data_IF_874654809416
#
_entry.id   IF_874654809416
#
_cell.length_a   1.000
_cell.length_b   1.000
_cell.length_c   1.000
_cell.angle_alpha   90.00
_cell.angle_beta   90.00
_cell.angle_gamma   90.00
#
_symmetry.space_group_name_H-M   'P 1'
#
loop_
_entity.id
_entity.type
_entity.pdbx_description
1 polymer ?
#
# COMPACT_ATOMS: atom_id res chain seq x y z
N UNK A 1 -31.63 -2.75 16.17
CA UNK A 1 -31.10 -1.39 15.47
C UNK A 1 -31.11 -0.70 16.11
N UNK A 2 -30.02 -0.23 16.73
CA UNK A 2 -29.69 1.53 17.28
C UNK A 2 -29.63 2.52 16.16
N UNK A 3 -30.99 3.01 16.68
CA UNK A 3 -31.15 4.24 15.32
C UNK A 3 -30.17 4.82 15.73
N UNK A 4 -29.23 5.63 14.18
CA UNK A 4 -28.09 6.20 14.01
C UNK A 4 -28.80 7.54 14.24
N UNK A 5 -28.61 8.79 15.03
CA UNK A 5 -28.88 10.14 14.45
C UNK A 5 -27.72 10.80 13.57
N UNK A 6 -28.54 11.47 12.80
CA UNK A 6 -27.86 11.80 11.15
C UNK A 6 -27.22 13.35 12.39
N UNK A 7 -26.35 14.09 12.93
CA UNK A 7 -25.67 15.46 12.84
C UNK A 7 -25.41 16.29 11.94
N UNK A 8 -25.83 17.11 12.49
CA UNK A 8 -25.26 18.72 11.46
C UNK A 8 -23.67 18.51 11.12
N UNK A 9 -23.13 18.92 10.03
CA UNK A 9 -21.77 18.36 9.94
C UNK A 9 -21.19 18.29 8.86
N UNK A 10 -20.13 17.60 8.43
CA UNK A 10 -19.40 16.30 7.75
C UNK A 10 -18.25 16.15 7.76
N UNK A 11 -17.79 15.07 7.51
CA UNK A 11 -16.56 13.88 7.46
C UNK A 11 -15.72 15.06 6.79
N UNK A 12 -14.77 15.65 7.54
CA UNK A 12 -13.25 16.42 6.48
C UNK A 12 -12.58 14.95 5.18
N UNK A 13 -12.38 15.54 4.00
CA UNK A 13 -11.86 14.74 2.92
C UNK A 13 -11.77 15.99 1.75
N UNK A 14 -10.42 15.38 1.13
CA UNK A 14 -9.91 16.10 0.21
C UNK A 14 -10.16 15.61 -1.05
N UNK A 15 -10.16 15.59 -1.88
CA UNK A 15 -10.08 15.96 -3.43
C UNK A 15 -8.72 16.48 -3.78
N UNK A 16 -8.10 15.67 -4.99
CA UNK A 16 -6.62 16.13 -5.90
C UNK A 16 -6.81 15.69 -7.02
N UNK A 17 -6.17 15.98 -8.05
CA UNK A 17 -5.24 14.90 -9.05
C UNK A 17 -3.85 15.48 -8.56
N UNK A 18 -3.10 14.20 -8.54
CA UNK A 18 -1.78 14.30 -8.08
C UNK A 18 -0.85 14.30 -9.32
N UNK A 19 0.32 14.69 -9.45
CA UNK A 19 1.26 14.65 -10.43
C UNK A 19 1.44 13.29 -11.78
N UNK A 20 0.76 12.23 -11.25
CA UNK A 20 0.85 10.85 -11.82
C UNK A 20 -0.55 11.05 -12.81
N UNK A 21 -1.37 12.44 -12.44
CA UNK A 21 -2.63 12.41 -13.17
C UNK A 21 -3.56 11.76 -12.45
N UNK A 22 -3.19 10.84 -11.25
CA UNK A 22 -4.26 10.04 -10.32
C UNK A 22 -4.97 11.04 -9.84
N UNK A 23 -6.65 10.74 -10.24
CA UNK A 23 -7.53 11.05 -8.90
C UNK A 23 -7.45 10.39 -7.64
N UNK A 24 -7.19 11.39 -6.66
CA UNK A 24 -6.48 11.44 -5.29
C UNK A 24 -8.22 11.57 -4.43
N UNK A 25 -8.15 10.92 -3.17
CA UNK A 25 -9.25 11.41 -2.30
C UNK A 25 -8.78 11.26 -0.82
N UNK A 26 -8.65 11.65 0.26
CA UNK A 26 -7.82 11.58 1.19
C UNK A 26 -8.80 11.87 2.65
N UNK A 27 -9.04 10.80 3.67
CA UNK A 27 -9.97 11.25 5.14
C UNK A 27 -9.15 11.17 6.13
N UNK A 28 -8.86 11.85 7.04
CA UNK A 28 -7.74 11.82 8.19
C UNK A 28 -8.82 11.49 9.23
N UNK A 29 -8.03 10.68 9.96
CA UNK A 29 -8.56 10.05 10.91
C UNK A 29 -8.50 10.77 12.38
N UNK A 30 -9.30 11.28 12.72
CA UNK A 30 -9.08 12.55 13.41
C UNK A 30 -9.20 11.52 14.90
N UNK A 31 -7.83 11.91 15.75
CA UNK A 31 -7.75 11.05 16.62
C UNK A 31 -7.87 12.38 18.49
N UNK A 32 -7.62 12.11 19.34
CA UNK A 32 -7.27 12.77 20.62
C UNK A 32 -5.85 13.40 20.11
N UNK A 33 -5.51 14.60 20.92
CA UNK A 33 -4.16 15.44 21.23
C UNK A 33 -3.19 14.07 21.74
N UNK A 34 -1.83 14.13 21.12
CA UNK A 34 -1.23 13.37 21.80
C UNK A 34 0.11 14.22 22.49
N UNK A 35 0.26 13.36 23.35
CA UNK A 35 1.59 15.12 24.27
C UNK A 35 2.67 14.93 23.27
N UNK A 36 2.83 16.74 23.36
CA UNK A 36 3.44 17.12 22.78
C UNK A 36 3.40 17.30 20.94
N UNK A 37 2.00 16.90 20.56
CA UNK A 37 1.64 16.75 19.57
C UNK A 37 2.02 14.88 18.82
N UNK A 38 2.67 14.10 19.73
CA UNK A 38 2.94 12.84 19.25
C UNK A 38 1.93 12.04 19.26
N UNK A 39 1.08 11.92 17.90
CA UNK A 39 -0.10 11.23 17.49
C UNK A 39 0.15 10.65 16.25
N UNK A 40 -0.93 9.35 16.25
CA UNK A 40 -1.37 9.19 14.92
C UNK A 40 -1.54 9.85 13.83
N UNK A 41 -1.14 9.98 12.90
CA UNK A 41 -1.41 10.53 11.34
C UNK A 41 -1.93 9.52 10.69
N UNK A 42 -3.24 9.08 10.51
CA UNK A 42 -3.46 8.06 9.95
C UNK A 42 -4.68 8.77 8.93
N UNK A 43 -4.94 7.97 7.47
CA UNK A 43 -5.90 8.40 6.26
C UNK A 43 -6.47 6.94 6.04
N UNK A 44 -7.76 7.43 5.67
CA UNK A 44 -8.12 6.14 4.64
C UNK A 44 -8.12 7.23 2.91
N UNK A 45 -7.10 6.75 2.47
CA UNK A 45 -6.61 7.29 1.11
C UNK A 45 -7.40 6.14 -0.01
N UNK A 46 -7.87 7.42 -1.16
CA UNK A 46 -7.99 7.22 -2.20
C UNK A 46 -6.81 7.23 -3.33
N UNK A 47 -6.54 6.96 -4.19
CA UNK A 47 -5.97 6.78 -5.48
C UNK A 47 -6.46 5.74 -6.78
N UNK A 48 -6.99 6.47 -7.77
CA UNK A 48 -7.58 5.52 -9.41
C UNK A 48 -6.45 4.62 -9.69
N UNK A 49 -5.37 5.09 -9.84
CA UNK A 49 -3.88 3.67 -10.20
C UNK A 49 -4.01 2.83 -8.80
N UNK A 50 -4.59 2.76 -7.76
CA UNK A 50 -4.09 2.01 -6.97
C UNK A 50 -4.74 0.79 -6.74
N UNK A 51 -4.02 -0.49 -6.23
CA UNK A 51 -4.36 -1.59 -6.83
C UNK A 51 -5.37 -1.45 -5.35
N UNK A 52 -5.79 -2.92 -5.47
CA UNK A 52 -6.81 -3.54 -4.54
C UNK A 52 -6.20 -4.06 -2.99
N UNK A 53 -6.14 -3.09 -1.75
CA UNK A 53 -5.66 -3.22 -0.36
C UNK A 53 -6.51 -3.97 0.54
N UNK A 54 -6.38 -3.79 2.11
CA UNK A 54 -7.23 -3.48 2.81
C UNK A 54 -8.38 -2.94 2.79
N UNK A 55 -8.62 -1.81 2.28
CA UNK A 55 -9.97 -0.90 1.72
C UNK A 55 -10.95 -1.61 0.20
N UNK A 56 -10.09 -2.36 -0.20
CA UNK A 56 -10.50 -2.79 -1.63
C UNK A 56 -9.77 -2.07 -2.61
N UNK A 57 -10.17 -2.01 -3.88
CA UNK A 57 -9.67 -1.54 -5.12
C UNK A 57 -9.62 -0.03 -4.73
N UNK A 58 -8.29 0.41 -5.04
CA UNK A 58 -7.94 1.96 -5.10
C UNK A 58 -8.02 2.97 -3.73
N UNK A 59 -8.12 2.14 -2.72
CA UNK A 59 -8.18 2.27 -1.47
C UNK A 59 -7.32 1.81 -0.73
N UNK A 60 -6.73 2.25 0.47
CA UNK A 60 -5.56 1.89 0.94
C UNK A 60 -5.68 2.97 2.74
N UNK A 61 -4.82 2.45 3.62
CA UNK A 61 -4.86 2.95 5.14
C UNK A 61 -2.84 3.73 4.52
N UNK A 62 -3.40 5.08 5.13
CA UNK A 62 -1.81 5.59 5.06
C UNK A 62 -1.87 6.40 6.53
N UNK A 63 -0.57 6.54 6.18
CA UNK A 63 -0.16 6.84 7.95
C UNK A 63 1.04 5.65 8.79
N UNK A 64 0.92 4.80 7.84
CA UNK A 64 1.99 3.71 8.10
C UNK A 64 3.25 3.41 7.95
N UNK A 65 4.57 3.36 8.69
CA UNK A 65 5.65 3.49 7.59
C UNK A 65 6.05 2.08 7.76
N UNK A 66 6.66 1.22 6.92
CA UNK A 66 7.66 0.19 6.63
C UNK A 66 9.41 0.29 5.94
N UNK A 67 9.67 -0.97 6.33
CA UNK A 67 10.70 -1.58 5.74
C UNK A 67 10.68 -2.45 4.85
N UNK A 68 10.58 -2.83 3.96
CA UNK A 68 10.68 -3.85 3.21
C UNK A 68 11.55 -4.53 2.10
N UNK A 69 11.86 -5.32 1.51
CA UNK A 69 12.78 -5.64 0.60
C UNK A 69 12.09 -4.82 -0.98
N UNK A 70 12.93 -4.50 -1.50
CA UNK A 70 12.84 -4.00 -2.79
C UNK A 70 14.21 -4.87 -4.23
N UNK A 71 13.23 -5.36 -5.36
CA UNK A 71 14.73 -5.66 -6.23
C UNK A 71 15.55 -4.65 -6.24
N UNK A 72 16.56 -5.14 -7.50
CA UNK A 72 17.53 -4.91 -7.71
C UNK A 72 17.60 -4.28 -9.05
N UNK A 73 17.76 -2.46 -9.26
CA UNK A 73 17.53 -2.37 -10.32
C UNK A 73 19.06 -2.29 -11.28
N UNK A 74 18.48 -2.06 -12.87
CA UNK A 74 19.93 -1.86 -13.48
C UNK A 74 20.87 -0.70 -13.23
N UNK A 75 19.94 0.07 -12.70
CA UNK A 75 20.54 1.94 -12.50
C UNK A 75 21.25 2.07 -11.26
N UNK A 76 20.63 1.14 -10.50
CA UNK A 76 21.33 1.42 -8.74
C UNK A 76 22.32 0.36 -8.45
N UNK A 77 22.19 -0.26 -9.16
CA UNK A 77 23.00 -2.06 -8.52
C UNK A 77 23.65 -2.75 -10.17
N UNK A 78 23.63 -1.97 -10.76
CA UNK A 78 23.89 -2.79 -12.23
C UNK A 78 23.32 -3.87 -13.30
N UNK A 79 22.98 -4.45 -12.44
CA UNK A 79 22.00 -5.71 -12.90
C UNK A 79 20.90 -5.68 -12.43
N UNK A 80 19.52 -6.50 -13.16
CA UNK A 80 18.35 -6.36 -12.37
C UNK A 80 18.04 -7.86 -11.64
N UNK A 81 17.13 -7.45 -10.72
CA UNK A 81 16.95 -8.75 -9.88
C UNK A 81 15.65 -8.83 -9.07
N UNK A 82 14.56 -9.74 -9.05
CA UNK A 82 13.46 -9.69 -8.40
C UNK A 82 14.08 -9.94 -6.61
N UNK A 83 12.88 -9.84 -5.91
CA UNK A 83 13.10 -9.88 -4.38
C UNK A 83 12.97 -11.91 -4.25
N UNK A 84 14.08 -12.22 -3.95
CA UNK A 84 14.28 -14.01 -3.70
C UNK A 84 14.34 -14.39 -2.41
N UNK A 85 14.48 -13.19 -1.16
CA UNK A 85 13.90 -13.45 0.56
C UNK A 85 15.86 -14.18 0.60
N UNK A 86 16.42 -13.74 0.20
CA UNK A 86 17.83 -13.59 0.07
C UNK A 86 19.57 -12.70 0.25
N UNK A 87 20.47 -12.81 0.17
CA UNK A 87 21.41 -11.53 0.77
C UNK A 87 21.57 -10.53 -0.38
N UNK A 88 21.21 -11.20 -1.59
CA UNK A 88 21.08 -10.09 -2.83
C UNK A 88 19.95 -9.13 -2.95
N UNK A 89 18.87 -9.25 -1.78
CA UNK A 89 17.63 -8.79 -1.92
C UNK A 89 18.29 -7.02 -1.53
N UNK A 90 17.38 -5.87 -1.68
CA UNK A 90 17.51 -5.17 -0.87
C UNK A 90 16.32 -4.41 -0.23
N UNK A 91 17.13 -2.86 0.20
CA UNK A 91 15.93 -2.60 1.89
C UNK A 91 15.46 -1.03 1.27
N UNK A 92 13.91 -0.77 1.49
CA UNK A 92 13.45 0.26 1.03
C UNK A 92 12.73 0.62 2.14
N UNK A 93 12.84 1.82 2.31
CA UNK A 93 11.75 2.52 3.37
C UNK A 93 10.84 3.59 2.44
N UNK A 94 9.79 2.84 3.06
CA UNK A 94 8.12 3.61 2.52
C UNK A 94 8.53 3.34 1.03
N UNK A 95 9.03 2.27 0.14
CA UNK A 95 9.31 2.35 -1.03
C UNK A 95 11.00 3.09 -1.62
N UNK A 96 11.36 3.98 -0.76
CA UNK A 96 12.63 4.77 -0.96
C UNK A 96 13.81 3.92 -0.94
N UNK A 97 14.99 3.59 -1.70
CA UNK A 97 15.73 2.71 -1.20
C UNK A 97 16.89 3.45 -0.68
N UNK A 98 17.13 2.07 0.57
CA UNK A 98 18.00 2.52 1.26
C UNK A 98 19.32 2.07 0.92
N UNK A 99 20.64 3.07 1.15
CA UNK A 99 21.96 3.18 0.73
C UNK A 99 23.00 2.72 1.67
N UNK A 100 23.48 1.81 1.42
CA UNK A 100 24.47 1.37 2.56
C UNK A 100 25.75 2.45 2.48
N UNK A 101 25.96 3.12 3.61
CA UNK A 101 27.07 4.18 3.59
C UNK A 101 28.12 3.59 5.21
N UNK A 102 28.02 2.49 5.81
CA UNK A 102 28.72 2.27 7.19
C UNK A 102 28.21 0.59 6.90
N UNK A 103 29.25 -0.25 7.51
CA UNK A 103 29.38 -2.09 7.29
C UNK A 103 28.85 -2.42 6.69
N UNK A 104 28.36 -4.19 6.23
CA UNK A 104 28.28 -4.67 4.96
C UNK A 104 26.61 -4.67 4.98
N UNK A 105 26.08 -4.65 3.53
CA UNK A 105 24.65 -4.60 3.14
C UNK A 105 23.94 -6.49 3.74
N UNK A 106 22.97 -5.93 4.61
CA UNK A 106 22.30 -6.59 4.84
C UNK A 106 22.26 -7.44 6.44
N UNK A 107 23.92 -7.05 7.18
CA UNK A 107 24.20 -7.67 8.49
C UNK A 107 23.85 -6.36 9.48
N UNK A 108 23.93 -7.18 10.62
CA UNK A 108 23.54 -6.17 12.18
C UNK A 108 25.14 -5.35 11.98
N UNK A 109 24.47 -4.02 12.58
CA UNK A 109 25.76 -2.98 12.55
C UNK A 109 25.11 -2.02 11.41
N UNK A 110 24.83 -2.12 10.19
CA UNK A 110 25.18 -1.30 9.06
C UNK A 110 24.10 -0.36 8.95
N UNK A 111 24.90 0.79 8.62
CA UNK A 111 24.09 2.28 8.63
C UNK A 111 23.43 2.22 7.27
N UNK A 112 22.62 3.00 7.20
CA UNK A 112 21.92 3.10 5.59
C UNK A 112 21.31 4.71 5.95
N UNK A 113 21.24 5.14 4.13
CA UNK A 113 20.45 6.48 4.05
C UNK A 113 19.51 6.14 3.05
N UNK A 114 18.79 7.07 3.00
CA UNK A 114 17.82 6.97 1.48
C UNK A 114 18.19 7.32 0.88
N UNK A 115 18.13 7.06 -0.64
CA UNK A 115 18.52 7.59 -2.03
C UNK A 115 18.46 8.77 -1.99
N UNK A 116 17.25 9.49 -1.61
CA UNK A 116 16.72 10.81 -1.47
C UNK A 116 16.90 11.15 -0.52
N UNK A 117 18.01 11.81 0.33
CA UNK A 117 18.64 11.54 1.54
C UNK A 117 17.18 12.91 2.60
N UNK A 118 16.55 11.95 3.73
CA UNK A 118 15.55 12.67 4.71
C UNK A 118 16.83 12.74 5.82
N UNK A 119 18.25 13.10 5.43
CA UNK A 119 19.05 13.19 6.31
C UNK A 119 18.56 12.41 7.68
N UNK A 120 17.96 10.99 7.76
CA UNK A 120 17.61 9.59 8.51
C UNK A 120 19.17 9.18 8.65
N UNK A 121 18.77 8.89 10.28
CA UNK A 121 20.22 7.66 10.38
C UNK A 121 19.60 6.61 10.37
N UNK A 122 19.72 5.33 9.68
CA UNK A 122 18.97 4.07 9.37
C UNK A 122 20.09 2.76 10.02
N UNK A 123 19.86 2.33 11.58
CA UNK A 123 20.78 1.23 11.62
C UNK A 123 20.40 -0.01 11.57
N UNK A 124 20.88 -1.03 11.17
CA UNK A 124 20.45 -2.64 11.09
C UNK A 124 20.30 -3.19 12.04
N UNK A 125 19.87 -4.17 13.12
CA UNK A 125 19.89 -4.89 13.83
C UNK A 125 19.31 -6.07 14.15
N UNK A 126 20.27 -7.40 14.82
CA UNK A 126 20.10 -8.49 14.93
C UNK A 126 20.07 -9.33 13.46
N UNK A 127 20.09 -10.18 13.04
CA UNK A 127 19.94 -11.41 12.20
C UNK A 127 18.53 -12.51 12.34
N UNK A 128 17.77 -12.36 11.50
CA UNK A 128 16.53 -13.27 11.19
C UNK A 128 16.51 -13.71 10.12
N UNK A 129 17.07 -15.05 9.43
CA UNK A 129 17.59 -16.09 8.11
C UNK A 129 18.38 -15.04 7.11
N UNK A 130 18.02 -14.80 6.17
CA UNK A 130 18.64 -14.32 5.37
C UNK A 130 18.22 -12.75 5.36
N UNK A 131 19.24 -12.03 6.35
CA UNK A 131 19.25 -10.23 6.98
C UNK A 131 18.92 -10.40 8.35
N UNK A 132 18.52 -9.14 8.15
CA UNK A 132 18.39 -8.11 9.81
C UNK A 132 17.30 -8.47 10.65
N UNK A 133 17.07 -8.89 11.63
CA UNK A 133 15.75 -8.68 11.86
C UNK A 133 14.89 -7.17 12.64
N UNK A 134 15.90 -6.32 12.44
CA UNK A 134 15.15 -4.82 13.19
C UNK A 134 15.87 -3.97 12.83
N UNK A 135 15.20 -2.40 12.24
CA UNK A 135 16.13 -0.93 11.94
C UNK A 135 15.34 -0.30 13.29
N UNK A 136 16.40 0.30 13.45
CA UNK A 136 16.20 1.82 14.00
C UNK A 136 16.36 2.63 13.26
N UNK A 137 15.68 3.63 13.18
CA UNK A 137 15.83 5.11 12.52
C UNK A 137 15.82 5.83 13.40
N UNK A 138 16.73 6.91 13.22
CA UNK A 138 17.20 8.57 14.00
C UNK A 138 16.46 9.48 12.99
N UNK A 139 15.49 10.32 12.69
CA UNK A 139 14.86 11.44 12.12
C UNK A 139 15.82 12.52 12.10
N UNK A 140 15.83 13.77 11.58
CA UNK A 140 16.42 14.98 11.22
C UNK A 140 15.52 15.48 12.90
N UNK A 141 14.41 15.30 12.79
CA UNK A 141 13.22 15.97 13.53
C UNK A 141 13.84 15.60 14.70
N UNK A 142 14.77 14.89 15.00
CA UNK A 142 15.08 13.91 16.78
C UNK A 142 13.86 12.97 16.97
N UNK A 143 12.86 12.71 16.19
CA UNK A 143 12.27 10.91 16.45
C UNK A 143 13.33 9.88 16.58
N UNK A 144 13.15 9.10 16.91
CA UNK A 144 13.37 7.72 16.67
C UNK A 144 12.61 6.45 16.61
N UNK A 145 12.49 5.98 15.28
CA UNK A 145 11.65 5.26 15.10
C UNK A 145 11.99 3.76 15.53
N UNK A 146 11.55 2.81 15.74
CA UNK A 146 11.73 1.32 15.76
C UNK A 146 10.86 0.37 14.61
N UNK A 147 11.91 -0.52 13.99
CA UNK A 147 10.85 -1.47 12.95
C UNK A 147 11.37 -2.91 12.77
N UNK A 148 10.42 -3.60 13.17
CA UNK A 148 10.50 -5.12 13.36
C UNK A 148 11.08 -5.32 14.64
N UNK A 149 10.80 -4.43 15.71
CA UNK A 149 11.23 -4.39 17.01
C UNK A 149 10.53 -6.10 17.66
N UNK A 150 9.23 -6.08 17.39
CA UNK A 150 8.51 -7.02 18.26
C UNK A 150 8.24 -7.90 17.26
N UNK A 151 7.57 -9.25 18.12
CA UNK A 151 7.42 -10.34 17.09
C UNK A 151 6.23 -10.09 15.80
N UNK A 152 5.06 -9.30 16.40
CA UNK A 152 4.61 -9.03 15.47
C UNK A 152 4.19 -7.94 14.43
N UNK A 153 5.39 -7.49 14.22
CA UNK A 153 6.20 -6.00 13.66
C UNK A 153 7.36 -6.64 12.74
N UNK A 154 7.79 -8.12 12.84
CA UNK A 154 8.80 -8.39 12.01
C UNK A 154 8.06 -9.89 11.20
N UNK A 155 7.30 -9.06 9.65
CA UNK A 155 7.04 -10.01 9.45
C UNK A 155 7.61 -10.87 8.40
N UNK A 156 8.13 -12.52 8.74
CA UNK A 156 8.72 -12.87 7.68
C UNK A 156 7.64 -13.84 6.10
N UNK A 157 9.09 -13.95 5.16
CA UNK A 157 8.18 -14.68 3.99
C UNK A 157 7.42 -16.02 4.57
N UNK A 158 6.17 -15.91 3.85
CA UNK A 158 5.88 -17.61 4.77
C UNK A 158 6.53 -18.16 4.12
N UNK A 159 6.65 -19.84 5.08
CA UNK A 159 7.42 -20.85 4.79
C UNK A 159 8.82 -20.75 4.89
N UNK A 160 9.23 -19.20 5.17
CA UNK A 160 10.63 -19.19 5.30
C UNK A 160 11.46 -18.46 6.85
N UNK A 161 12.53 -18.35 7.34
CA UNK A 161 12.64 -17.54 8.51
C UNK A 161 13.27 -16.40 7.86
N UNK A 162 13.21 -15.21 7.46
CA UNK A 162 13.73 -14.52 6.35
C UNK A 162 12.51 -13.65 6.37
N UNK A 163 12.88 -12.18 6.69
CA UNK A 163 12.00 -11.09 7.10
C UNK A 163 11.52 -10.04 5.57
N UNK A 164 10.62 -10.14 5.29
CA UNK A 164 9.98 -9.70 4.28
C UNK A 164 9.57 -8.43 4.46
N UNK A 165 9.00 -7.75 5.82
CA UNK A 165 8.53 -6.61 5.97
C UNK A 165 9.05 -6.43 8.15
N UNK A 166 9.39 -5.29 7.66
CA UNK A 166 9.81 -4.88 8.88
C UNK A 166 8.47 -3.50 9.50
N UNK A 167 7.42 -3.94 9.91
CA UNK A 167 6.86 -2.69 10.00
C UNK A 167 6.90 -1.97 11.52
N UNK A 168 6.56 -0.36 11.27
CA UNK A 168 7.01 0.11 12.73
C UNK A 168 6.37 -0.16 13.30
N UNK A 169 7.09 -0.24 14.90
CA UNK A 169 6.76 -1.12 16.00
C UNK A 169 6.59 -0.06 17.02
N UNK A 170 7.37 1.10 17.42
CA UNK A 170 7.24 2.40 17.77
C UNK A 170 7.51 3.16 17.43
N UNK A 171 7.19 4.72 17.94
CA UNK A 171 8.06 6.12 17.89
C UNK A 171 8.13 6.60 18.98
N UNK A 172 9.33 7.19 18.85
CA UNK A 172 9.38 8.01 20.39
C UNK A 172 10.05 9.68 19.75
N UNK A 173 10.24 10.21 20.89
CA UNK A 173 10.72 11.87 20.75
C UNK A 173 12.02 11.61 22.17
N UNK A 174 12.45 12.76 21.69
CA UNK A 174 13.82 13.75 22.82
C UNK A 174 13.74 13.60 24.21
N UNK A 175 11.97 13.59 24.32
CA UNK A 175 11.58 13.53 25.63
C UNK A 175 11.08 12.48 26.27
N UNK A 176 10.99 11.25 25.45
CA UNK A 176 10.65 9.97 25.80
C UNK A 176 9.20 9.74 25.21
N UNK A 177 8.11 10.96 24.74
CA UNK A 177 6.87 10.44 24.67
C UNK A 177 7.25 9.76 23.69
N UNK A 178 6.03 8.48 23.78
CA UNK A 178 5.79 7.30 22.44
C UNK A 178 4.68 7.38 22.23
N UNK A 179 4.51 6.84 21.36
CA UNK A 179 3.24 5.36 20.45
C UNK A 179 4.35 4.45 19.96
N UNK A 180 3.29 3.32 19.91
CA UNK A 180 3.58 1.83 20.17
C UNK A 180 2.67 1.27 18.88
N UNK A 181 2.92 0.36 17.97
CA UNK A 181 2.00 -0.20 16.73
C UNK A 181 2.33 -1.64 17.15
N UNK A 182 0.74 -2.60 17.01
CA UNK A 182 0.52 -3.80 16.74
C UNK A 182 -0.14 -4.09 15.57
N UNK A 183 0.10 -5.17 15.50
CA UNK A 183 -0.79 -6.11 14.16
C UNK A 183 -0.97 -7.53 14.57
N UNK A 184 -1.63 -7.67 13.67
CA UNK A 184 -2.15 -9.36 13.49
C UNK A 184 -1.68 -9.76 12.38
N UNK A 185 -0.81 -10.49 12.42
CA UNK A 185 -0.22 -11.53 12.11
C UNK A 185 -0.74 -12.77 11.35
N UNK A 186 -1.06 -13.38 9.91
CA UNK A 186 -1.50 -14.43 9.26
C UNK A 186 -0.16 -14.71 8.55
N UNK A 187 1.18 -15.52 9.55
CA UNK A 187 1.91 -16.34 8.81
C UNK A 187 1.26 -17.52 7.87
N UNK A 188 0.26 -18.57 8.04
CA UNK A 188 0.12 -19.54 7.17
C UNK A 188 -0.35 -18.38 5.84
N UNK A 189 -0.78 -17.44 5.92
CA UNK A 189 -1.15 -16.40 4.79
C UNK A 189 0.11 -15.49 4.34
N UNK A 190 0.98 -15.41 4.65
CA UNK A 190 1.72 -14.49 4.69
C UNK A 190 1.17 -13.01 4.62
N UNK A 191 0.79 -12.65 5.58
CA UNK A 191 -0.20 -11.26 5.49
C UNK A 191 0.02 -10.71 7.14
N UNK A 192 -0.84 -9.67 6.94
CA UNK A 192 -0.33 -8.86 8.62
C UNK A 192 -1.41 -7.73 8.38
N UNK A 193 -1.82 -6.96 9.53
CA UNK A 193 -2.02 -5.90 9.09
C UNK A 193 -2.40 -5.03 10.52
N UNK A 194 -2.74 -3.95 10.44
CA UNK A 194 -2.59 -2.96 11.85
C UNK A 194 -3.42 -3.59 12.89
N UNK A 195 -3.56 -3.22 14.08
CA UNK A 195 -4.44 -3.71 14.79
C UNK A 195 -4.59 -2.90 15.56
N UNK A 196 -3.67 -2.28 16.52
CA UNK A 196 -4.13 -1.39 17.47
C UNK A 196 -2.90 -0.38 17.48
N UNK A 197 -2.72 1.32 17.69
CA UNK A 197 -1.85 2.13 18.07
C UNK A 197 -2.16 2.76 19.08
N UNK A 198 -0.74 2.70 20.07
CA UNK A 198 -1.09 2.94 21.74
C UNK A 198 -0.15 4.36 21.68
N UNK A 199 -0.86 5.25 21.93
CA UNK A 199 -0.09 6.98 22.24
C UNK A 199 -0.17 7.23 23.56
N UNK A 200 0.25 9.01 23.66
CA UNK A 200 0.15 9.92 24.86
C UNK A 200 1.12 8.72 25.96
N UNK A 201 1.99 7.69 25.68
CA UNK A 201 2.77 7.67 26.99
C UNK A 201 4.17 8.35 26.94
N UNK A 202 4.41 8.17 28.67
CA UNK A 202 5.84 8.67 28.59
C UNK A 202 6.34 7.70 29.14
N UNK A 203 7.85 7.18 28.82
CA UNK A 203 8.56 6.38 29.17
C UNK A 203 9.20 7.07 30.37
N UNK A 204 10.36 7.86 30.20
CA UNK A 204 10.43 8.89 31.39
C UNK A 204 9.65 9.14 32.76
N UNK A 205 8.76 9.40 32.75
CA UNK A 205 7.20 9.50 33.65
C UNK A 205 7.00 8.22 34.04
N UNK A 206 6.99 7.04 33.54
CA UNK A 206 6.53 5.96 33.46
C UNK A 206 4.81 5.82 33.67
N UNK A 207 4.85 7.01 32.20
CA UNK A 207 3.28 6.92 32.11
C UNK A 207 2.70 5.94 31.13
N UNK A 208 1.89 5.36 30.92
CA UNK A 208 1.38 4.55 30.14
C UNK A 208 0.66 5.34 28.97
N UNK A 209 0.81 4.87 27.46
CA UNK A 209 -0.22 5.06 26.62
C UNK A 209 -2.01 5.50 27.21
N UNK A 210 -2.42 6.22 26.98
CA UNK A 210 -4.32 6.43 27.09
C UNK A 210 -5.04 5.95 26.14
N UNK A 211 -4.52 6.83 25.28
CA UNK A 211 -5.44 6.96 23.89
C UNK A 211 -4.72 6.01 22.91
N UNK A 212 -5.77 5.69 22.00
CA UNK A 212 -5.41 4.71 21.06
C UNK A 212 -6.04 4.94 20.11
N UNK A 213 -5.47 4.21 19.13
CA UNK A 213 -6.58 3.86 17.84
C UNK A 213 -6.16 2.65 17.37
N UNK A 214 -7.52 2.10 16.79
CA UNK A 214 -8.13 0.56 16.94
C UNK A 214 -8.76 -0.07 15.64
N UNK A 215 -8.29 -0.52 15.03
CA UNK A 215 -8.53 -1.08 13.55
C UNK A 215 -8.94 -2.83 13.62
N UNK A 216 -10.68 -2.62 13.24
CA UNK A 216 -11.43 -4.10 13.13
C UNK A 216 -11.53 -4.16 11.54
N UNK A 217 -11.71 -5.36 11.64
CA UNK A 217 -11.35 -6.05 10.32
C UNK A 217 -12.66 -6.83 10.04
N UNK A 218 -13.65 -7.49 8.28
CA UNK A 218 -14.08 -8.31 8.39
C UNK A 218 -13.43 -9.27 7.24
N UNK A 219 -14.13 -10.42 6.99
CA UNK A 219 -13.77 -11.51 5.64
C UNK A 219 -14.10 -10.46 4.58
N UNK A 220 -13.00 -10.76 4.00
CA UNK A 220 -13.32 -10.21 2.27
C UNK A 220 -13.57 -11.79 1.53
N UNK A 221 -14.54 -11.26 0.51
CA UNK A 221 -15.16 -12.21 -0.93
C UNK A 221 -14.26 -12.23 -1.95
N UNK A 222 -13.38 -11.44 -1.83
CA UNK A 222 -12.68 -11.75 -3.30
C UNK A 222 -10.64 -11.85 -3.25
N UNK A 223 -10.53 -13.01 -2.15
CA UNK A 223 -9.40 -13.68 -1.72
C UNK A 223 -8.57 -14.10 -3.03
N UNK A 224 -7.76 -13.97 -3.52
CA UNK A 224 -6.69 -13.79 -4.50
C UNK A 224 -5.10 -14.58 -3.63
N UNK A 225 -4.62 -15.54 -4.32
CA UNK A 225 -3.31 -16.17 -3.71
C UNK A 225 -2.27 -15.17 -4.65
N UNK A 226 -1.33 -14.53 -3.94
CA UNK A 226 0.13 -13.87 -4.54
C UNK A 226 1.11 -14.84 -4.08
N UNK A 227 2.09 -14.84 -4.72
CA UNK A 227 3.41 -15.34 -4.46
C UNK A 227 4.42 -14.56 -4.85
N UNK A 228 5.21 -14.40 -4.10
CA UNK A 228 6.87 -13.91 -4.20
C UNK A 228 7.57 -14.98 -3.59
N UNK A 229 8.43 -14.90 -4.89
CA UNK A 229 9.61 -16.37 -5.00
C UNK A 229 9.23 -17.16 -3.26
N UNK A 230 8.01 -17.79 -4.29
CA UNK A 230 7.45 -19.32 -3.60
C UNK A 230 6.78 -18.90 -2.30
N UNK A 231 6.92 -17.86 -1.20
CA UNK A 231 6.36 -17.75 -0.52
C UNK A 231 4.99 -17.17 -0.92
N UNK A 232 4.01 -18.05 -0.44
CA UNK A 232 2.14 -17.09 -0.58
C UNK A 232 2.30 -15.67 0.21
N UNK A 233 1.57 -15.28 -0.60
CA UNK A 233 0.70 -13.69 0.36
C UNK A 233 -0.70 -13.53 -0.14
N UNK A 234 -1.67 -14.00 1.29
CA UNK A 234 -3.28 -13.93 0.51
C UNK A 234 -3.81 -13.41 1.71
N UNK A 235 -4.25 -12.05 1.12
CA UNK A 235 -4.95 -11.31 1.97
C UNK A 235 -6.49 -11.74 2.30
N UNK A 236 -7.09 -11.92 3.91
CA UNK A 236 -8.19 -12.69 3.95
C UNK A 236 -9.40 -11.65 4.24
N UNK A 237 -8.82 -10.44 4.56
CA UNK A 237 -9.68 -9.57 5.57
C UNK A 237 -9.68 -8.19 4.75
N UNK A 238 -10.62 -7.11 5.44
CA UNK A 238 -10.58 -5.74 4.47
C UNK A 238 -10.89 -4.99 5.74
N UNK A 239 -10.97 -3.65 5.94
CA UNK A 239 -11.11 -2.84 7.05
C UNK A 239 -12.53 -2.20 7.79
N UNK A 240 -13.20 -2.86 8.46
CA UNK A 240 -14.42 -2.66 8.77
C UNK A 240 -14.56 -1.20 9.43
N UNK A 241 -13.38 -0.90 10.34
CA UNK A 241 -13.88 0.22 11.27
C UNK A 241 -12.48 0.70 11.57
N UNK A 242 -12.10 2.34 12.29
CA UNK A 242 -11.00 2.61 12.37
C UNK A 242 -11.85 3.52 13.28
N UNK A 243 -11.29 3.52 14.96
CA UNK A 243 -11.59 3.90 15.60
C UNK A 243 -10.70 4.42 16.84
N UNK A 244 -10.46 5.65 17.02
CA UNK A 244 -10.09 6.77 17.99
C UNK A 244 -10.60 6.56 19.30
N UNK A 245 -9.55 6.20 20.82
CA UNK A 245 -10.03 6.14 22.10
C UNK A 245 -9.37 7.03 22.82
N UNK A 246 -10.29 7.88 23.72
CA UNK A 246 -9.00 8.74 25.01
C UNK A 246 -9.63 7.48 26.19
N UNK A 247 -8.40 6.77 26.62
CA UNK A 247 -8.85 5.16 27.70
C UNK A 247 -10.23 4.30 26.99
N UNK A 248 -11.00 4.38 27.83
CA UNK A 248 -12.08 3.05 26.88
C UNK A 248 -13.22 4.02 26.38
N UNK A 249 -13.13 5.03 26.52
CA UNK A 249 -14.43 5.61 25.66
C UNK A 249 -13.81 6.20 24.54
N UNK A 250 -14.70 5.55 23.23
CA UNK A 250 -14.36 6.19 22.22
C UNK A 250 -14.88 7.68 21.57
N UNK A 251 -13.69 8.19 20.60
CA UNK A 251 -14.02 9.62 20.47
C UNK A 251 -14.74 9.58 19.51
N UNK A 252 -14.11 9.42 17.95
CA UNK A 252 -14.64 9.03 16.83
C UNK A 252 -14.40 7.43 16.54
N UNK A 253 -15.27 6.86 15.44
CA UNK A 253 -15.40 6.12 14.27
C UNK A 253 -15.82 5.98 12.80
N UNK A 254 -14.85 5.20 12.62
CA UNK A 254 -14.63 5.76 10.80
C UNK A 254 -15.38 3.97 10.31
N UNK A 255 -16.58 4.20 10.06
CA UNK A 255 -17.25 2.68 9.26
C UNK A 255 -17.02 2.94 8.05
N UNK A 256 -16.11 2.14 7.19
CA UNK A 256 -16.48 1.75 6.03
C UNK A 256 -17.25 0.42 5.43
N UNK A 257 -18.22 0.90 4.60
CA UNK A 257 -19.06 -0.06 3.96
C UNK A 257 -18.48 -0.29 2.51
N UNK A 258 -19.24 -1.53 2.09
CA UNK A 258 -18.70 -1.74 0.53
C UNK A 258 -19.46 -2.46 -0.29
N UNK A 259 -19.54 -1.98 -1.65
CA UNK A 259 -20.55 -2.93 -2.79
C UNK A 259 -19.46 -3.38 -2.98
N UNK A 260 -20.06 -4.91 -3.66
CA UNK A 260 -19.71 -5.47 -4.81
C UNK A 260 -20.30 -5.08 -6.57
N UNK A 261 -19.46 -4.52 -6.81
CA UNK A 261 -19.62 -3.97 -8.35
C UNK A 261 -20.49 -5.54 -9.35
N UNK A 262 -21.05 -5.15 -9.91
CA UNK A 262 -21.65 -6.01 -11.16
C UNK A 262 -20.88 -6.74 -11.88
N UNK A 263 -20.70 -7.65 -12.53
CA UNK A 263 -19.86 -8.65 -12.91
C UNK A 263 -18.57 -8.79 -12.10
N UNK A 264 -18.40 -8.17 -10.94
CA UNK A 264 -16.79 -8.61 -10.53
C UNK A 264 -17.28 -9.01 -8.79
N UNK A 265 -16.81 -9.72 -8.24
CA UNK A 265 -16.60 -10.24 -7.07
C UNK A 265 -15.85 -9.08 -5.91
N UNK A 266 -14.80 -8.55 -6.62
CA UNK A 266 -14.00 -7.05 -5.81
C UNK A 266 -15.35 -6.12 -5.83
N UNK A 267 -14.49 -5.59 -3.94
CA UNK A 267 -15.26 -4.71 -3.28
C UNK A 267 -14.79 -3.48 -3.25
N UNK A 268 -15.83 -2.42 -3.64
CA UNK A 268 -15.45 -1.02 -3.77
C UNK A 268 -15.77 -0.01 -2.41
N UNK A 269 -15.21 0.28 -1.60
CA UNK A 269 -15.92 1.34 -0.59
C UNK A 269 -17.05 1.92 -1.46
N UNK A 270 -18.47 1.63 -0.63
CA UNK A 270 -19.46 2.49 -1.45
C UNK A 270 -19.61 3.29 -0.26
N UNK A 271 -19.40 3.42 1.05
CA UNK A 271 -19.55 4.40 1.61
C UNK A 271 -18.72 5.20 2.71
N UNK A 272 -18.47 5.84 3.67
CA UNK A 272 -17.64 6.05 4.72
C UNK A 272 -18.07 6.90 5.58
N UNK A 273 -18.47 7.00 6.18
CA UNK A 273 -19.50 7.58 7.57
C UNK A 273 -18.28 7.38 8.74
N UNK A 274 -18.80 8.84 9.39
CA UNK A 274 -17.80 9.17 10.80
C UNK A 274 -19.10 8.93 11.97
N UNK A 275 -18.56 8.64 13.10
CA UNK A 275 -19.30 9.33 14.14
C UNK A 275 -18.60 9.49 15.25
N UNK A 276 -19.02 9.46 16.89
CA UNK A 276 -19.13 9.96 17.98
C UNK A 276 -19.05 8.68 18.65
N UNK A 277 -18.83 8.72 19.87
CA UNK A 277 -18.52 7.51 20.85
C UNK A 277 -20.05 7.41 21.49
N UNK A 278 -21.21 8.31 20.81
CA UNK A 278 -22.30 7.52 21.26
C UNK A 278 -23.27 7.15 19.72
N UNK A 279 -22.69 6.75 18.97
CA UNK A 279 -23.07 6.88 17.48
C UNK A 279 -23.95 7.91 17.15
N UNK A 280 -23.77 8.82 17.47
CA UNK A 280 -23.81 10.55 16.58
C UNK A 280 -23.50 10.39 15.34
N UNK A 281 -23.99 10.41 14.21
CA UNK A 281 -22.49 10.35 12.92
C UNK A 281 -23.44 11.43 12.09
N UNK A 282 -22.38 12.06 10.93
CA UNK A 282 -22.07 12.66 10.37
C UNK A 282 -22.74 12.08 9.04
N UNK A 283 -23.53 12.86 7.85
CA UNK A 283 -23.58 12.20 6.70
C UNK A 283 -22.85 10.84 6.26
N UNK A 284 -23.03 9.75 5.73
CA UNK A 284 -21.71 9.10 5.11
C UNK A 284 -21.24 9.75 3.77
N UNK A 285 -20.37 9.56 3.35
CA UNK A 285 -19.57 10.26 2.04
C UNK A 285 -20.36 9.11 1.61
N UNK A 286 -20.59 9.32 0.01
CA UNK A 286 -20.65 7.77 -0.62
C UNK A 286 -20.09 8.28 -2.14
N UNK A 287 -19.19 7.12 -2.18
CA UNK A 287 -18.84 6.84 -3.67
C UNK A 287 -19.25 5.87 -4.41
N UNK A 288 -19.29 5.57 -5.78
CA UNK A 288 -19.83 5.44 -6.90
C UNK A 288 -18.68 5.25 -7.87
N UNK A 289 -18.63 4.15 -8.74
CA UNK A 289 -17.23 3.98 -9.62
C UNK A 289 -17.83 3.58 -10.57
N UNK A 290 -17.48 3.81 -12.03
CA UNK A 290 -17.86 3.15 -13.28
C UNK A 290 -17.57 2.18 -13.56
N UNK A 291 -18.91 1.77 -14.21
CA UNK A 291 -19.17 -0.32 -14.04
C UNK A 291 -18.64 -0.10 -15.09
N UNK A 292 -18.49 -1.51 -15.72
CA UNK A 292 -17.43 -2.03 -17.38
C UNK A 292 -18.95 -2.13 -18.13
N UNK A 293 -19.03 -1.26 -19.32
CA UNK A 293 -20.01 -1.66 -20.30
C UNK A 293 -20.03 -3.13 -20.92
N UNK A 294 -21.13 -3.73 -20.08
CA UNK A 294 -21.58 -5.22 -20.19
C UNK A 294 -21.60 -5.40 -22.38
N UNK A 295 -21.90 -4.30 -22.67
CA UNK A 295 -22.65 -4.04 -23.77
C UNK A 295 -21.29 -3.99 -25.22
N UNK A 296 -21.36 -5.04 -26.03
CA UNK A 296 -20.53 -4.26 -27.44
C UNK A 296 -21.11 -3.07 -28.38
N UNK A 297 -20.66 -1.94 -28.13
CA UNK A 297 -20.98 -0.89 -28.78
C UNK A 297 -20.07 -0.98 -30.02
N UNK A 298 -20.64 -1.55 -31.19
CA UNK A 298 -20.29 -1.64 -32.61
C UNK A 298 -19.63 -0.31 -33.32
N UNK A 299 -18.08 -0.33 -32.87
CA UNK A 299 -17.57 1.37 -33.41
C UNK A 299 -17.62 1.72 -34.45
N UNK A 300 -17.80 3.22 -35.24
CA UNK A 300 -17.95 3.63 -36.47
C UNK A 300 -17.45 3.13 -37.04
N UNK A 301 -18.11 2.19 -38.57
CA UNK A 301 -16.97 1.62 -39.40
C UNK A 301 -15.82 2.04 -39.03
N UNK A 302 -14.84 1.37 -38.70
CA UNK A 302 -13.22 0.76 -38.20
C UNK A 302 -12.92 0.89 -39.92
N UNK A 303 -12.17 1.75 -40.62
CA UNK A 303 -11.76 1.61 -42.16
C UNK A 303 -10.43 1.59 -41.97
N UNK A 304 -9.34 0.27 -41.75
CA UNK A 304 -8.20 0.11 -41.76
C UNK A 304 -7.86 0.65 -43.52
N UNK A 305 -6.50 1.06 -43.38
CA UNK A 305 -5.91 1.35 -44.44
C UNK A 305 -5.60 -0.18 -45.08
N UNK A 306 -5.93 -1.37 -44.39
CA UNK A 306 -5.51 -2.79 -44.94
C UNK A 306 -6.11 -3.41 -44.70
N UNK A 307 -7.01 -4.81 -45.41
CA UNK A 307 -7.94 -5.82 -45.02
C UNK A 307 -6.40 -6.42 -44.13
N UNK A 308 -7.26 -6.91 -42.87
CA UNK A 308 -6.77 -7.98 -41.65
C UNK A 308 -6.91 -9.50 -42.01
N UNK A 309 -6.47 -9.17 -43.24
CA UNK A 309 -6.72 -11.27 -43.86
C UNK A 309 -4.92 -11.28 -44.48
N UNK A 310 -4.66 -12.74 -44.10
CA UNK A 310 -3.94 -13.45 -44.73
C UNK A 310 -3.86 -14.03 -45.68
N UNK A 311 -2.85 -14.02 -46.85
CA UNK A 311 -2.76 -14.88 -48.06
C UNK A 311 -2.53 -16.50 -47.99
N UNK A 312 -1.69 -16.75 -46.84
CA UNK A 312 -0.88 -17.74 -47.26
C UNK A 312 0.22 -18.02 -47.18
N UNK A 313 1.07 -16.38 -47.26
CA UNK A 313 2.45 -16.52 -47.95
C UNK A 313 3.31 -16.30 -46.88
N UNK A 314 4.12 -17.44 -46.62
CA UNK A 314 5.39 -17.06 -45.35
C UNK A 314 5.52 -15.94 -45.05
N UNK A 315 5.60 -15.26 -43.91
CA UNK A 315 6.04 -14.27 -43.40
C UNK A 315 4.84 -12.89 -43.75
N UNK A 316 3.59 -13.07 -44.44
CA UNK A 316 2.75 -12.00 -44.48
C UNK A 316 1.44 -12.27 -43.23
N UNK A 317 1.52 -10.42 -42.63
CA UNK A 317 0.26 -10.66 -41.54
C UNK A 317 0.41 -9.42 -41.11
N UNK A 318 -0.43 -9.30 -40.44
CA UNK A 318 -0.44 -7.89 -39.68
C UNK A 318 -0.47 -8.12 -38.00
N UNK A 319 0.61 -6.75 -37.06
CA UNK A 319 0.53 -7.34 -35.85
C UNK A 319 0.29 -6.04 -35.03
N UNK A 320 -0.67 -5.73 -34.05
CA UNK A 320 -1.05 -4.86 -33.27
C UNK A 320 0.18 -4.76 -31.94
N UNK A 321 0.69 -3.59 -32.31
CA UNK A 321 1.56 -3.50 -31.20
C UNK A 321 2.01 -2.13 -31.27
N UNK A 322 2.68 -1.44 -29.79
CA UNK A 322 3.02 -0.32 -29.77
C UNK A 322 3.95 -0.06 -30.26
N UNK A 323 4.60 0.48 -31.68
CA UNK A 323 5.98 0.13 -31.99
C UNK A 323 7.04 1.78 -31.15
N UNK A 324 6.31 3.05 -31.01
CA UNK A 324 6.64 4.14 -30.85
C UNK A 324 6.64 4.53 -29.01
N UNK A 325 5.83 3.49 -28.54
CA UNK A 325 5.64 3.78 -27.34
C UNK A 325 4.57 5.00 -26.52
N UNK A 326 3.80 5.01 -27.28
CA UNK A 326 2.71 6.53 -27.46
C UNK A 326 1.75 5.98 -26.61
N UNK A 327 1.61 4.40 -26.30
CA UNK A 327 0.55 4.02 -25.57
C UNK A 327 -0.88 3.73 -26.35
N UNK A 328 -0.93 4.01 -27.34
CA UNK A 328 -1.81 3.29 -28.34
C UNK A 328 -1.48 2.57 -29.26
N UNK A 329 -1.74 1.32 -30.04
CA UNK A 329 -1.34 0.28 -30.80
C UNK A 329 -1.47 0.86 -32.04
N UNK A 330 -0.72 0.92 -32.39
CA UNK A 330 0.16 0.47 -33.75
C UNK A 330 -0.34 -0.73 -34.44
N UNK A 331 -0.17 -0.32 -35.93
CA UNK A 331 -0.79 -1.40 -37.08
C UNK A 331 0.46 -1.72 -38.05
N UNK A 332 1.11 -2.56 -37.61
CA UNK A 332 2.49 -3.25 -38.32
C UNK A 332 1.81 -4.28 -39.38
N UNK A 333 2.36 -3.88 -40.77
CA UNK A 333 1.98 -4.70 -41.63
C UNK A 333 3.25 -5.63 -42.33
N UNK A 334 2.93 -6.42 -42.74
CA UNK A 334 4.34 -7.20 -43.94
C UNK A 334 3.58 -8.11 -44.82
N UNK A 335 3.46 -7.43 -46.32
CA UNK A 335 3.33 -8.16 -47.37
C UNK A 335 4.41 -8.54 -48.32
N UNK A 336 4.51 -9.52 -49.48
CA UNK A 336 5.21 -9.74 -50.24
C UNK A 336 4.27 -10.17 -51.57
N UNK A 337 4.23 -9.23 -52.52
CA UNK A 337 3.66 -9.56 -53.53
C UNK A 337 4.16 -9.18 -55.33
N UNK A 338 4.64 -9.78 -55.91
CA UNK A 338 5.18 -9.86 -57.03
C UNK A 338 7.10 -9.70 -56.99
N UNK A 339 7.36 -10.13 -55.97
CA UNK A 339 8.94 -10.25 -55.38
C UNK A 339 9.19 -8.56 -54.76
N UNK A 340 8.04 -7.83 -54.41
CA UNK A 340 7.99 -6.92 -53.52
C UNK A 340 8.16 -7.12 -52.35
N UNK A 341 8.35 -6.60 -51.24
CA UNK A 341 8.06 -6.60 -50.07
C UNK A 341 7.90 -5.17 -49.22
N UNK A 342 6.53 -4.70 -48.73
CA UNK A 342 5.92 -3.55 -48.05
C UNK A 342 5.85 -4.11 -46.71
N UNK A 343 6.41 -2.76 -45.82
CA UNK A 343 6.58 -2.91 -44.62
C UNK A 343 5.78 -1.43 -44.28
N UNK A 344 5.00 -1.45 -43.68
CA UNK A 344 4.35 -0.16 -43.30
C UNK A 344 3.61 -0.38 -41.61
N UNK A 345 3.71 0.77 -41.01
CA UNK A 345 3.60 1.15 -39.54
C UNK A 345 2.59 2.51 -39.67
N UNK A 346 1.32 2.24 -38.71
CA UNK A 346 0.75 3.74 -38.55
C UNK A 346 0.28 3.78 -37.17
#
# INVERSE_FOLDING_TARGET
MAQTTTVAGSTPGQFSVNESGAATYRIPIQVPPGVAGMEPKLELAYNSQGGNGLLGTGWSLSGLSVIGRCPRTKAQDGVRGSVNFDMNDRYCMDGQRLILVNGAYGVAGSEYRTELDSFSKIVASGTAGNGVASFTVQTKAGLTLEYGNTADSRVEAQGKSTVSVWAISKISDVKTNFMTFSYIEDNANGSFYPSRIDYSGNAAAGQAANNSVRLVYEARPDVVPLYAAGSLVKHQVRLKTASAYEGSSSVAAYEVSYATAVGTVRPKVASIKRCDGALKCFAPIQFSYALPQTTWDEPPALNLPYPVWSRGGDGEGMQFVDVNGDGLVDIVRYLIADGVTYKTAW
#
